data_IF_105875478416
#
_entry.id   IF_105875478416
#
_cell.length_a   1.000
_cell.length_b   1.000
_cell.length_c   1.000
_cell.angle_alpha   90.00
_cell.angle_beta   90.00
_cell.angle_gamma   90.00
#
_symmetry.space_group_name_H-M   'P 1'
#
loop_
_entity.id
_entity.type
_entity.pdbx_description
1 polymer ?
#
# COMPACT_ATOMS: atom_id res chain seq x y z
N UNK A 1 -13.00 -12.79 9.39
CA UNK A 1 -11.48 -13.13 9.72
C UNK A 1 -11.11 -11.19 10.81
N UNK A 2 -10.08 -11.35 10.95
CA UNK A 2 -9.34 -10.14 11.67
C UNK A 2 -8.45 -9.33 10.18
N UNK A 3 -8.66 -8.49 10.33
CA UNK A 3 -8.23 -7.94 9.04
C UNK A 3 -7.54 -6.26 9.55
N UNK A 4 -5.58 -6.13 9.33
CA UNK A 4 -5.79 -4.53 9.64
C UNK A 4 -5.24 -3.93 8.31
N UNK A 5 -5.50 -2.93 8.44
CA UNK A 5 -5.39 -1.66 7.16
C UNK A 5 -4.53 -0.62 7.46
N UNK A 6 -3.41 -0.52 7.22
CA UNK A 6 -2.68 0.94 7.09
C UNK A 6 -2.94 1.67 6.07
N UNK A 7 -2.88 3.36 6.89
CA UNK A 7 -3.35 4.62 5.74
C UNK A 7 -5.19 4.23 5.91
N UNK A 8 -6.02 4.11 6.47
CA UNK A 8 -7.83 3.01 6.94
C UNK A 8 -8.10 4.83 6.46
N UNK A 9 -7.35 5.74 6.94
CA UNK A 9 -8.62 7.00 6.59
C UNK A 9 -8.25 7.16 4.98
N UNK A 10 -7.43 6.92 3.84
CA UNK A 10 -7.22 7.05 2.70
C UNK A 10 -8.29 6.33 2.12
N UNK A 11 -8.44 7.33 0.33
CA UNK A 11 -9.51 7.05 0.20
C UNK A 11 -9.87 5.01 -0.56
N UNK A 12 -8.71 4.80 -0.63
CA UNK A 12 -9.26 2.90 -1.17
C UNK A 12 -9.77 2.66 0.33
N UNK A 13 -8.85 3.02 1.54
CA UNK A 13 -9.17 1.94 2.75
C UNK A 13 -10.25 2.36 3.18
N UNK A 14 -11.08 3.21 3.40
CA UNK A 14 -12.28 3.60 3.68
C UNK A 14 -13.58 3.06 3.13
N UNK A 15 -13.20 2.54 1.53
CA UNK A 15 -13.85 2.15 0.49
C UNK A 15 -13.99 0.64 0.97
N UNK A 16 -12.77 0.13 1.19
CA UNK A 16 -12.13 -1.52 1.47
C UNK A 16 -12.96 -1.95 2.84
N UNK A 17 -12.72 -0.70 4.03
CA UNK A 17 -13.29 -1.07 5.36
C UNK A 17 -14.72 -1.08 5.37
N UNK A 18 -15.35 -0.33 4.57
CA UNK A 18 -17.01 -0.62 4.47
C UNK A 18 -17.22 -1.98 4.03
N UNK A 19 -16.75 -2.13 2.67
CA UNK A 19 -16.85 -3.51 2.18
C UNK A 19 -16.96 -4.58 3.01
N UNK A 20 -15.39 -4.90 3.83
CA UNK A 20 -15.18 -5.63 4.14
C UNK A 20 -16.08 -5.74 5.76
N UNK A 21 -16.56 -4.64 6.12
CA UNK A 21 -17.11 -4.52 7.58
C UNK A 21 -19.11 -5.43 7.32
N UNK A 22 -19.17 -5.16 5.92
CA UNK A 22 -20.37 -5.54 5.56
C UNK A 22 -20.21 -7.30 5.63
N UNK A 23 -19.26 -7.74 5.20
CA UNK A 23 -19.16 -9.01 4.93
C UNK A 23 -18.82 -9.71 6.77
N UNK A 24 -19.19 -8.87 7.55
CA UNK A 24 -18.70 -9.40 8.87
C UNK A 24 -17.79 -9.47 9.25
N UNK A 25 -16.50 -9.21 8.70
CA UNK A 25 -15.01 -9.18 9.25
C UNK A 25 -14.87 -7.96 10.06
N UNK A 26 -13.84 -8.24 10.79
CA UNK A 26 -13.74 -7.26 11.92
C UNK A 26 -12.27 -6.81 11.33
N UNK A 27 -12.46 -5.38 11.00
CA UNK A 27 -11.58 -4.26 11.02
C UNK A 27 -10.49 -3.62 11.41
N UNK A 28 -8.87 -3.50 11.71
CA UNK A 28 -8.51 -2.46 12.74
C UNK A 28 -7.98 -1.63 11.66
N UNK A 29 -7.89 -0.45 11.83
CA UNK A 29 -6.98 0.30 11.41
C UNK A 29 -5.98 1.20 11.57
N UNK A 30 -4.98 1.46 11.16
CA UNK A 30 -3.78 2.23 11.20
C UNK A 30 -3.56 3.51 10.40
N UNK A 31 -3.85 4.90 11.05
CA UNK A 31 -3.17 6.03 10.22
C UNK A 31 -2.85 7.20 11.66
N UNK A 32 -1.90 8.05 10.96
CA UNK A 32 -1.56 9.02 11.55
C UNK A 32 -2.27 9.62 12.66
N UNK A 33 -3.46 9.68 12.73
CA UNK A 33 -4.70 10.68 12.98
C UNK A 33 -5.83 10.65 12.48
N UNK A 34 -6.80 10.90 13.14
CA UNK A 34 -8.50 10.42 12.62
C UNK A 34 -8.32 11.92 12.19
N UNK A 35 -9.22 12.39 10.99
CA UNK A 35 -9.35 13.38 10.64
C UNK A 35 -10.67 13.77 10.67
N UNK A 36 -10.94 14.81 11.44
CA UNK A 36 -12.37 15.88 12.56
C UNK A 36 -12.92 15.53 11.13
N UNK A 37 -14.74 14.89 11.74
CA UNK A 37 -15.62 14.66 10.56
C UNK A 37 -15.52 14.36 9.58
N UNK A 38 -14.69 13.20 9.57
CA UNK A 38 -14.57 12.18 8.78
C UNK A 38 -15.04 10.83 8.93
N UNK A 39 -15.99 10.04 8.14
CA UNK A 39 -16.66 9.11 8.62
C UNK A 39 -15.53 7.78 8.98
N UNK A 40 -15.53 6.86 10.66
CA UNK A 40 -14.90 5.91 10.92
C UNK A 40 -15.26 4.60 10.19
N UNK A 41 -14.58 4.13 9.51
CA UNK A 41 -15.29 2.93 8.90
C UNK A 41 -14.66 1.59 9.75
N UNK A 42 -13.73 1.93 10.48
CA UNK A 42 -13.08 0.53 11.04
C UNK A 42 -13.92 0.33 12.41
N UNK A 43 -13.88 -1.07 12.68
CA UNK A 43 -14.08 -1.03 14.10
C UNK A 43 -13.04 -1.07 15.65
N UNK A 44 -11.74 -0.94 15.18
CA UNK A 44 -11.19 -0.61 15.83
C UNK A 44 -9.77 0.60 15.38
N UNK A 45 -9.19 1.87 16.08
CA UNK A 45 -8.63 2.67 15.29
C UNK A 45 -7.47 2.55 16.57
N UNK A 46 -5.90 2.62 16.32
CA UNK A 46 -5.23 3.36 16.86
C UNK A 46 -4.42 4.21 15.64
N UNK A 47 -4.29 5.39 16.23
CA UNK A 47 -3.35 6.51 15.97
C UNK A 47 -1.66 5.92 16.13
N UNK A 48 -1.22 5.86 14.97
CA UNK A 48 -0.05 5.49 14.51
C UNK A 48 0.52 6.19 13.60
N UNK A 49 2.43 6.60 13.51
CA UNK A 49 3.46 6.82 12.51
C UNK A 49 3.60 5.11 11.94
N UNK A 50 3.64 4.98 10.54
CA UNK A 50 3.94 4.21 9.98
C UNK A 50 5.68 4.15 9.71
N UNK A 51 5.96 4.84 9.95
CA UNK A 51 7.74 5.21 9.34
C UNK A 51 8.40 3.78 11.35
N UNK A 52 7.47 3.84 11.75
CA UNK A 52 7.66 3.18 13.22
C UNK A 52 6.73 1.85 13.35
N UNK A 53 7.70 0.76 14.12
CA UNK A 53 7.12 -0.70 14.20
C UNK A 53 5.64 -0.56 15.07
N UNK A 54 5.19 -1.86 14.01
CA UNK A 54 3.69 -1.95 14.44
C UNK A 54 4.00 -3.02 16.30
N UNK A 55 3.32 -2.02 17.05
CA UNK A 55 3.19 -2.41 17.98
C UNK A 55 1.78 -3.04 18.46
N UNK A 56 1.42 -3.97 18.08
CA UNK A 56 -0.11 -4.18 18.11
C UNK A 56 -0.43 -5.47 18.66
N UNK A 57 -0.29 -6.14 19.61
CA UNK A 57 -0.73 -7.87 20.16
C UNK A 57 -2.36 -8.43 19.62
N UNK A 58 -2.05 -8.83 18.53
CA UNK A 58 -3.17 -9.46 17.79
C UNK A 58 -2.70 -9.81 16.60
N UNK A 59 -3.37 -11.57 16.56
CA UNK A 59 -3.09 -12.09 15.48
C UNK A 59 -4.39 -11.49 14.24
N UNK A 60 -3.82 -11.34 13.31
CA UNK A 60 -4.57 -10.58 11.92
C UNK A 60 -4.60 -11.69 10.44
N UNK A 61 -5.34 -12.41 10.26
CA UNK A 61 -5.95 -12.72 9.81
C UNK A 61 -4.93 -12.66 7.44
N UNK A 62 -5.51 -11.01 7.21
CA UNK A 62 -4.85 -10.19 6.55
C UNK A 62 -4.30 -8.70 7.07
N UNK A 63 -2.66 -8.25 6.51
CA UNK A 63 -2.71 -6.96 6.18
C UNK A 63 -3.34 -6.45 5.04
N UNK A 64 -3.30 -5.03 4.85
CA UNK A 64 -3.55 -4.24 3.41
C UNK A 64 -3.40 -3.65 4.17
N UNK A 65 -1.44 -3.22 3.50
CA UNK A 65 -1.12 -1.79 3.75
C UNK A 65 -1.02 -0.94 2.31
N UNK A 66 -1.96 0.30 3.28
CA UNK A 66 -2.53 0.70 2.01
C UNK A 66 -1.79 2.34 2.32
N UNK A 67 -0.74 2.49 3.33
CA UNK A 67 -0.50 4.26 3.44
C UNK A 67 0.49 4.01 3.04
N UNK A 68 1.13 5.39 2.32
CA UNK A 68 1.84 6.19 1.44
C UNK A 68 2.04 7.10 1.17
N UNK A 69 2.81 8.05 1.20
CA UNK A 69 3.57 9.29 1.04
C UNK A 69 3.04 9.08 -0.28
N UNK A 70 2.22 10.07 -0.86
CA UNK A 70 1.86 10.22 -2.19
C UNK A 70 2.19 11.41 -3.05
N UNK A 71 2.94 11.75 -3.63
CA UNK A 71 3.43 13.29 -4.14
C UNK A 71 1.76 13.60 -5.10
N UNK A 72 1.75 15.09 -4.87
CA UNK A 72 0.36 15.52 -5.29
C UNK A 72 1.07 16.12 -6.83
N UNK A 73 0.44 16.65 -7.39
CA UNK A 73 0.56 16.82 -8.50
C UNK A 73 1.02 18.30 -8.45
N UNK A 74 0.95 19.07 -7.37
CA UNK A 74 1.03 20.76 -6.86
C UNK A 74 2.65 20.73 -6.04
N UNK A 75 3.55 19.49 -5.96
CA UNK A 75 4.91 19.47 -4.73
C UNK A 75 5.45 18.65 -5.28
N UNK A 76 5.67 18.86 -6.70
CA UNK A 76 6.88 18.35 -7.38
C UNK A 76 8.36 18.21 -6.83
N UNK A 77 9.26 17.82 -6.30
CA UNK A 77 10.30 17.75 -5.50
C UNK A 77 10.60 17.77 -3.86
N UNK A 78 10.27 18.59 -3.38
CA UNK A 78 10.17 17.89 -1.71
C UNK A 78 9.32 16.98 -1.51
N UNK A 79 8.13 16.57 -1.92
CA UNK A 79 7.27 15.34 -1.83
C UNK A 79 7.52 14.30 -2.53
N UNK A 80 8.62 14.13 -3.26
CA UNK A 80 9.16 13.33 -4.35
C UNK A 80 10.64 12.30 -3.00
N UNK A 81 11.21 13.37 -2.48
CA UNK A 81 12.64 12.94 -1.77
C UNK A 81 11.58 12.13 -0.09
N UNK A 82 10.27 12.86 0.00
CA UNK A 82 9.84 12.19 1.35
C UNK A 82 9.15 11.21 0.93
N UNK A 83 8.56 10.86 -0.22
CA UNK A 83 8.44 9.63 -0.74
C UNK A 83 9.06 8.54 -0.90
N UNK A 84 10.19 8.94 -0.98
CA UNK A 84 11.16 7.92 -1.28
C UNK A 84 12.05 7.54 0.08
N UNK A 85 11.82 8.21 0.91
CA UNK A 85 12.25 7.48 2.25
C UNK A 85 11.38 7.15 2.76
N UNK A 86 9.74 7.70 3.51
CA UNK A 86 9.07 7.22 4.16
C UNK A 86 8.21 6.03 3.70
N UNK A 87 7.92 5.71 2.41
CA UNK A 87 7.36 4.64 1.91
C UNK A 87 8.08 2.98 1.74
N UNK A 88 9.27 3.32 1.67
CA UNK A 88 10.47 1.98 2.08
C UNK A 88 10.25 1.92 3.60
N UNK A 89 10.29 2.54 4.46
CA UNK A 89 10.61 2.38 6.15
C UNK A 89 9.10 1.41 6.12
N UNK A 90 7.14 2.30 5.62
CA UNK A 90 6.60 2.25 6.50
C UNK A 90 6.10 0.75 5.19
N UNK A 91 6.56 0.55 4.26
CA UNK A 91 6.45 -0.99 4.00
C UNK A 91 7.09 -2.07 4.66
N UNK A 92 8.54 -1.51 5.27
CA UNK A 92 9.08 -2.90 5.80
C UNK A 92 8.47 -2.70 7.07
N UNK A 93 7.54 -2.27 8.42
CA UNK A 93 7.44 -2.08 9.14
C UNK A 93 5.92 -2.35 8.66
N UNK A 94 5.21 -2.55 7.97
CA UNK A 94 4.44 -3.58 7.87
C UNK A 94 4.39 -5.07 7.57
N UNK A 95 5.37 -5.54 6.68
CA UNK A 95 5.98 -6.57 6.12
C UNK A 95 6.29 -6.86 7.83
N UNK A 96 7.33 -6.76 8.16
CA UNK A 96 7.71 -7.15 9.57
C UNK A 96 6.66 -7.89 10.35
N UNK A 97 5.64 -6.74 10.69
CA UNK A 97 4.30 -6.94 11.36
C UNK A 97 3.73 -8.45 10.96
N UNK A 98 3.16 -7.74 9.50
CA UNK A 98 2.98 -9.21 9.09
C UNK A 98 3.63 -10.68 8.51
N UNK A 99 4.71 -10.89 8.76
CA UNK A 99 5.63 -12.18 9.07
C UNK A 99 5.47 -12.49 10.06
N UNK A 100 5.82 -11.81 11.46
CA UNK A 100 5.29 -12.20 12.43
C UNK A 100 3.74 -12.87 12.88
N UNK A 101 3.09 -12.08 12.54
CA UNK A 101 1.55 -12.43 12.48
C UNK A 101 1.26 -13.71 11.31
N UNK A 102 2.00 -14.48 10.59
CA UNK A 102 1.68 -15.43 9.47
C UNK A 102 0.63 -14.81 8.46
N UNK A 103 0.68 -13.11 8.19
CA UNK A 103 -0.81 -12.97 7.80
C UNK A 103 -1.27 -12.69 6.00
N UNK A 104 -1.58 -13.39 5.75
CA UNK A 104 -1.94 -12.83 4.15
C UNK A 104 -1.39 -11.65 4.03
N UNK A 105 -0.08 -10.99 3.32
CA UNK A 105 0.02 -9.33 3.09
C UNK A 105 -0.56 -9.19 1.73
N UNK A 106 -1.34 -8.00 1.37
CA UNK A 106 -1.78 -7.39 0.40
C UNK A 106 -0.80 -5.74 0.38
N UNK A 107 -0.35 -5.14 -0.62
CA UNK A 107 0.77 -4.37 -1.04
C UNK A 107 0.15 -3.49 -2.17
N UNK A 108 -0.27 -2.43 -1.87
CA UNK A 108 -0.71 -1.76 -2.88
C UNK A 108 -0.32 -0.69 -4.13
N UNK A 109 0.31 -1.75 -5.03
CA UNK A 109 1.21 -1.46 -6.15
C UNK A 109 0.44 -0.38 -6.76
N UNK A 110 1.66 0.39 -7.86
CA UNK A 110 0.69 1.77 -8.67
C UNK A 110 1.02 1.34 -10.04
N UNK A 111 0.58 1.55 -11.18
CA UNK A 111 0.35 1.97 -12.63
C UNK A 111 1.93 2.98 -12.36
N UNK A 112 1.98 3.71 -11.80
CA UNK A 112 3.32 4.20 -12.27
C UNK A 112 4.90 3.18 -12.00
N UNK A 113 4.62 2.24 -11.99
CA UNK A 113 5.77 1.30 -12.07
C UNK A 113 5.79 0.83 -13.07
N UNK A 114 4.64 0.86 -14.59
CA UNK A 114 5.20 0.41 -15.64
C UNK A 114 6.32 1.35 -16.39
N UNK A 115 6.82 0.52 -17.23
CA UNK A 115 7.90 1.17 -17.89
C UNK A 115 7.45 2.34 -18.98
N UNK A 116 8.42 3.95 -18.93
CA UNK A 116 7.73 4.29 -19.78
C UNK A 116 7.56 4.78 -21.09
N UNK A 117 8.25 3.85 -21.82
CA UNK A 117 8.96 3.22 -23.25
C UNK A 117 7.66 2.80 -23.67
N UNK A 118 6.68 2.04 -22.86
CA UNK A 118 5.49 1.18 -23.43
C UNK A 118 4.17 1.94 -23.01
N UNK A 119 4.00 3.43 -22.81
CA UNK A 119 3.36 4.02 -21.91
C UNK A 119 2.86 5.00 -23.09
N UNK A 120 1.62 5.21 -23.57
CA UNK A 120 1.47 6.09 -24.68
C UNK A 120 0.06 5.77 -25.65
N UNK A 121 -0.37 6.99 -26.00
CA UNK A 121 -1.66 6.28 -26.98
C UNK A 121 -1.87 5.36 -28.05
N UNK A 122 -0.76 5.28 -28.43
CA UNK A 122 -0.05 4.18 -29.23
C UNK A 122 0.88 3.30 -28.43
N UNK A 123 0.64 3.03 -27.32
CA UNK A 123 1.39 2.01 -26.73
C UNK A 123 0.76 0.51 -26.82
N UNK A 124 1.04 -0.76 -26.53
CA UNK A 124 0.46 -2.14 -26.38
C UNK A 124 -0.26 -2.13 -25.26
N UNK A 125 -1.94 -2.54 -25.19
CA UNK A 125 -2.07 -2.97 -23.64
C UNK A 125 -1.40 -3.40 -22.84
N UNK A 126 -1.42 -3.03 -21.70
CA UNK A 126 -0.26 -2.99 -20.61
C UNK A 126 -0.43 -4.38 -20.01
N UNK A 127 0.46 -5.17 -19.47
CA UNK A 127 0.45 -6.49 -18.70
C UNK A 127 0.75 -6.23 -17.50
N UNK A 128 0.91 -6.82 -16.83
CA UNK A 128 1.36 -6.79 -15.15
C UNK A 128 2.77 -7.30 -14.96
N UNK A 129 2.73 -8.66 -15.59
CA UNK A 129 4.04 -9.21 -15.46
C UNK A 129 5.19 -9.02 -16.82
N UNK A 130 4.52 -8.07 -17.77
CA UNK A 130 5.67 -7.68 -18.61
C UNK A 130 6.34 -6.54 -18.92
N UNK A 131 5.45 -5.51 -18.32
CA UNK A 131 5.75 -4.32 -18.90
C UNK A 131 6.26 -3.16 -17.75
N UNK A 132 6.72 -4.12 -16.80
CA UNK A 132 7.46 -3.17 -15.19
C UNK A 132 8.89 -3.15 -15.77
N UNK A 133 9.04 -4.39 -16.46
CA UNK A 133 10.85 -4.35 -16.54
C UNK A 133 11.08 -3.98 -18.48
N UNK A 134 12.46 -3.44 -18.70
CA UNK A 134 13.44 -2.72 -17.71
C UNK A 134 12.39 -1.73 -16.57
N UNK A 135 13.64 -1.64 -15.54
CA UNK A 135 12.55 -0.59 -14.56
C UNK A 135 13.31 0.66 -14.91
N UNK A 136 12.31 1.16 -15.79
CA UNK A 136 11.98 2.56 -16.70
C UNK A 136 10.58 3.36 -16.03
N UNK A 137 10.39 3.26 -14.67
CA UNK A 137 8.94 4.13 -14.61
C UNK A 137 9.13 5.52 -15.06
N UNK A 138 7.99 6.31 -14.94
CA UNK A 138 7.24 7.54 -15.80
C UNK A 138 8.10 8.89 -14.57
N UNK A 139 9.55 8.72 -14.79
CA UNK A 139 10.46 9.73 -14.55
C UNK A 139 10.02 10.70 -12.91
N UNK A 140 9.53 9.70 -11.59
CA UNK A 140 9.20 9.93 -10.53
C UNK A 140 10.35 9.06 -9.44
N UNK A 141 10.57 9.53 -8.38
CA UNK A 141 10.76 8.44 -7.30
C UNK A 141 10.03 7.34 -6.42
N UNK A 142 8.84 7.72 -6.69
CA UNK A 142 7.32 7.48 -6.50
C UNK A 142 7.31 5.98 -7.03
N UNK A 143 7.53 5.83 -8.62
CA UNK A 143 7.36 4.75 -9.54
C UNK A 143 8.36 3.79 -8.94
N UNK A 144 9.77 4.34 -8.67
CA UNK A 144 10.92 3.27 -8.34
C UNK A 144 10.65 2.92 -6.97
N UNK A 145 9.93 3.57 -6.37
CA UNK A 145 10.15 3.19 -4.79
C UNK A 145 9.06 2.10 -4.62
N UNK A 146 7.90 1.92 -5.39
CA UNK A 146 6.80 0.84 -5.93
C UNK A 146 7.26 0.30 -6.25
N UNK A 147 7.99 -0.39 -7.56
CA UNK A 147 9.26 -1.07 -7.60
C UNK A 147 9.57 -1.91 -6.89
N UNK A 148 10.68 -1.25 -5.69
CA UNK A 148 11.30 -1.64 -4.95
C UNK A 148 10.59 -2.12 -3.95
N UNK A 149 9.56 -1.76 -3.42
CA UNK A 149 8.82 -2.44 -2.28
C UNK A 149 8.21 -3.90 -3.06
N UNK A 150 7.79 -3.69 -3.86
CA UNK A 150 7.23 -4.93 -4.88
C UNK A 150 8.05 -5.74 -4.79
N UNK A 151 9.12 -5.83 -5.32
CA UNK A 151 10.23 -6.86 -4.88
C UNK A 151 10.92 -6.95 -3.73
N UNK A 152 11.09 -5.95 -2.62
CA UNK A 152 10.73 -6.72 -1.52
C UNK A 152 9.60 -7.67 -0.97
N UNK A 153 8.32 -7.27 -0.98
CA UNK A 153 7.58 -8.03 -1.01
C UNK A 153 7.42 -9.39 -1.24
N UNK A 154 7.91 -9.83 -2.64
CA UNK A 154 8.07 -10.70 -2.91
C UNK A 154 9.43 -11.73 -2.15
N UNK A 155 10.30 -11.20 -1.96
CA UNK A 155 11.37 -11.47 -1.02
C UNK A 155 10.87 -11.85 -0.27
N UNK A 156 10.00 -11.41 0.71
CA UNK A 156 9.90 -11.55 2.29
C UNK A 156 8.85 -13.03 2.12
N UNK A 157 7.71 -12.43 0.95
CA UNK A 157 7.10 -14.02 0.58
C UNK A 157 7.69 -15.21 0.98
N UNK A 158 8.90 -15.13 0.07
CA UNK A 158 10.08 -16.63 -0.02
C UNK A 158 10.74 -16.55 1.17
N UNK A 159 11.01 -16.06 2.14
CA UNK A 159 12.18 -15.61 3.13
C UNK A 159 11.24 -16.88 4.35
N UNK A 160 9.44 -15.89 4.35
CA UNK A 160 9.11 -16.31 5.74
C UNK A 160 7.50 -16.88 5.10
N UNK A 161 7.96 -17.40 3.94
CA UNK A 161 6.69 -18.23 3.02
C UNK A 161 5.24 -17.76 3.66
N UNK A 162 5.17 -16.75 3.13
CA UNK A 162 3.79 -15.80 3.24
C UNK A 162 3.20 -15.81 1.83
N UNK A 163 1.78 -15.75 2.48
CA UNK A 163 0.90 -15.28 1.37
C UNK A 163 0.84 -13.95 0.79
N UNK A 164 1.14 -13.64 -0.15
CA UNK A 164 0.90 -11.96 -0.67
C UNK A 164 0.11 -11.93 -2.54
N UNK A 165 -0.33 -10.61 -2.01
CA UNK A 165 -1.13 -10.04 -3.33
C UNK A 165 -0.36 -8.47 -3.57
N UNK A 166 -0.14 -7.89 -5.29
CA UNK A 166 0.16 -7.05 -5.38
C UNK A 166 -0.74 -6.46 -6.49
N UNK A 167 -1.71 -5.90 -5.67
CA UNK A 167 -3.19 -5.38 -6.92
C UNK A 167 -1.87 -4.14 -7.31
N UNK A 168 -1.98 -3.84 -8.90
CA UNK A 168 -1.74 -2.72 -9.24
C UNK A 168 -2.60 -1.80 -9.81
N UNK A 169 -2.83 -0.68 -8.93
CA UNK A 169 -3.95 0.63 -9.24
C UNK A 169 -3.38 1.24 -10.14
N UNK A 170 -4.51 1.81 -11.27
CA UNK A 170 -4.51 2.77 -12.35
C UNK A 170 -5.26 4.15 -11.55
N UNK A 171 -5.73 4.84 -11.95
CA UNK A 171 -6.87 6.23 -11.48
C UNK A 171 -8.20 4.99 -11.17
N UNK A 172 -8.00 5.41 -9.65
CA UNK A 172 -9.31 4.62 -8.77
C UNK A 172 -9.73 6.31 -8.71
N UNK A 173 -11.36 5.91 -8.96
CA UNK A 173 -12.39 6.73 -8.44
C UNK A 173 -13.32 6.22 -8.18
N UNK A 174 -14.62 7.04 -7.67
CA UNK A 174 -15.61 6.67 -6.56
C UNK A 174 -16.03 7.38 -5.38
N UNK A 175 -17.54 7.23 -4.74
CA UNK A 175 -17.35 8.23 -3.57
C UNK A 175 -16.83 8.21 -2.35
#
# INVERSE_FOLDING_TARGET
>A
MKVLITGCQGFIAKNLAQHLKKQGHYVVGLDKKLKTGDPVFVDEFHGHNMEQPIKIENDFDRVYHLSADVPNSKHVGSAQMATGRSNPIQSINALDFAAKNKSHFIYACSAMMYNIDVQGHNGPDLKEDEHIWPAKPAGNIYGLEKIYNMQLVQEYAKYYNMKVALPIFHAMYGP
#
